data_IF_465855421908
#
_entry.id   IF_465855421908
#
_cell.length_a   1.000
_cell.length_b   1.000
_cell.length_c   1.000
_cell.angle_alpha   90.00
_cell.angle_beta   90.00
_cell.angle_gamma   90.00
#
_symmetry.space_group_name_H-M   'P 1'
#
loop_
_entity.id
_entity.type
_entity.pdbx_description
1 polymer ?
#
# COMPACT_ATOMS: atom_id res chain seq x y z
N UNK A 1 47.09 -21.66 0.29
CA UNK A 1 46.50 -23.17 -0.53
C UNK A 1 45.16 -23.24 -0.53
N UNK A 2 44.52 -22.88 0.26
CA UNK A 2 42.64 -23.20 0.25
C UNK A 2 42.31 -22.93 -1.04
N UNK A 3 42.28 -21.73 -1.40
CA UNK A 3 41.62 -20.98 -2.32
C UNK A 3 42.27 -21.88 -4.06
N UNK A 4 43.13 -22.25 -3.61
CA UNK A 4 43.82 -23.12 -5.51
C UNK A 4 43.02 -24.56 -5.43
N UNK A 5 42.87 -25.29 -4.45
CA UNK A 5 42.31 -26.22 -4.44
C UNK A 5 40.71 -25.95 -4.97
N UNK A 6 40.01 -25.16 -4.36
CA UNK A 6 38.66 -24.34 -4.59
C UNK A 6 38.76 -24.36 -6.09
N UNK A 7 39.21 -23.18 -6.36
CA UNK A 7 39.44 -22.76 -7.83
C UNK A 7 39.59 -24.07 -8.77
N UNK A 8 40.17 -24.98 -8.20
CA UNK A 8 40.87 -26.60 -9.25
C UNK A 8 39.61 -27.11 -8.97
N UNK A 9 38.45 -27.65 -7.90
CA UNK A 9 37.75 -28.35 -8.06
C UNK A 9 36.72 -27.71 -8.64
N UNK A 10 36.23 -26.24 -8.99
CA UNK A 10 35.52 -25.50 -9.64
C UNK A 10 35.58 -25.77 -11.07
N UNK A 11 36.98 -25.56 -11.61
CA UNK A 11 37.14 -25.83 -12.43
C UNK A 11 36.89 -27.53 -13.47
N UNK A 12 37.18 -28.14 -12.44
CA UNK A 12 37.14 -29.50 -12.68
C UNK A 12 35.38 -29.80 -13.07
N UNK A 13 34.91 -29.13 -11.91
CA UNK A 13 33.32 -28.98 -12.00
C UNK A 13 32.67 -28.69 -13.50
N UNK A 14 33.15 -27.80 -13.65
CA UNK A 14 33.07 -26.80 -14.99
C UNK A 14 33.17 -27.99 -16.20
N UNK A 15 34.61 -28.66 -16.19
CA UNK A 15 35.05 -29.25 -17.30
C UNK A 15 34.05 -30.87 -17.29
N UNK A 16 33.86 -31.27 -16.04
CA UNK A 16 32.68 -32.22 -16.09
C UNK A 16 31.50 -32.10 -16.71
N UNK A 17 30.94 -30.64 -16.42
CA UNK A 17 29.47 -30.40 -17.19
C UNK A 17 29.43 -29.51 -18.32
N UNK A 18 30.74 -29.42 -18.93
CA UNK A 18 31.03 -29.01 -20.50
C UNK A 18 31.08 -30.03 -21.12
N UNK A 19 31.88 -31.75 -20.29
CA UNK A 19 31.64 -32.54 -21.11
C UNK A 19 30.15 -33.36 -21.08
N UNK A 20 29.57 -33.17 -20.46
CA UNK A 20 28.18 -34.17 -20.41
C UNK A 20 27.99 -33.87 -20.91
N UNK A 21 27.71 -32.17 -21.45
CA UNK A 21 26.77 -31.36 -22.67
C UNK A 21 27.41 -31.85 -24.16
N UNK A 22 28.57 -32.19 -24.35
CA UNK A 22 29.47 -32.34 -25.49
C UNK A 22 28.65 -33.91 -25.80
N UNK A 23 28.94 -34.70 -24.68
CA UNK A 23 28.40 -35.63 -24.96
C UNK A 23 27.32 -36.16 -25.30
N UNK A 24 26.01 -35.27 -24.96
CA UNK A 24 24.87 -35.22 -24.99
C UNK A 24 24.54 -34.66 -26.03
N UNK A 25 25.20 -33.48 -26.57
CA UNK A 25 24.66 -33.25 -27.90
C UNK A 25 25.15 -33.70 -29.22
N UNK A 26 26.18 -34.79 -29.06
CA UNK A 26 26.61 -35.84 -30.38
C UNK A 26 25.91 -36.85 -30.24
N UNK A 27 25.51 -37.26 -29.22
CA UNK A 27 24.41 -39.10 -28.67
C UNK A 27 23.09 -38.51 -28.79
N UNK A 28 22.71 -37.96 -28.60
CA UNK A 28 21.55 -37.55 -28.77
C UNK A 28 20.81 -35.93 -28.70
N UNK A 29 20.85 -35.39 -29.47
CA UNK A 29 20.88 -33.79 -29.59
C UNK A 29 19.16 -33.56 -29.59
N UNK A 30 18.41 -34.53 -30.34
CA UNK A 30 16.78 -33.87 -30.44
C UNK A 30 16.34 -34.37 -29.36
N UNK A 31 16.77 -35.57 -28.57
CA UNK A 31 16.56 -35.32 -26.89
C UNK A 31 16.51 -34.75 -25.80
N UNK A 32 17.77 -34.18 -26.28
CA UNK A 32 18.48 -32.66 -25.40
C UNK A 32 17.88 -31.73 -25.51
N UNK A 33 17.86 -30.96 -26.57
CA UNK A 33 16.98 -29.89 -27.07
C UNK A 33 15.07 -29.95 -26.69
N UNK A 34 14.71 -30.95 -27.19
CA UNK A 34 13.18 -31.17 -26.86
C UNK A 34 12.96 -31.23 -25.31
N UNK A 35 13.84 -32.21 -24.28
CA UNK A 35 13.91 -31.92 -22.63
C UNK A 35 13.93 -30.46 -22.29
N UNK A 36 15.00 -29.64 -22.80
CA UNK A 36 15.22 -27.97 -22.78
C UNK A 36 14.21 -27.24 -23.29
N UNK A 37 13.36 -27.54 -24.30
CA UNK A 37 12.32 -26.76 -24.82
C UNK A 37 11.02 -27.31 -23.77
N UNK A 38 11.03 -27.99 -23.36
CA UNK A 38 9.93 -28.79 -22.67
C UNK A 38 9.70 -27.91 -21.06
N UNK A 39 11.24 -27.86 -20.60
CA UNK A 39 11.12 -27.41 -19.39
C UNK A 39 11.23 -25.86 -19.14
N UNK A 40 11.90 -25.40 -20.24
CA UNK A 40 11.44 -23.80 -20.44
C UNK A 40 9.98 -23.51 -20.68
N UNK A 41 8.97 -24.66 -21.31
CA UNK A 41 8.01 -24.33 -21.55
C UNK A 41 7.11 -24.27 -20.22
N UNK A 42 7.50 -25.10 -19.74
CA UNK A 42 6.98 -25.70 -18.71
C UNK A 42 7.25 -24.50 -17.63
N UNK A 43 8.00 -24.25 -17.39
CA UNK A 43 8.46 -22.84 -16.56
C UNK A 43 7.75 -21.45 -17.36
N UNK A 44 7.79 -21.20 -18.09
CA UNK A 44 6.88 -20.06 -18.77
C UNK A 44 5.53 -20.60 -18.54
N UNK A 45 4.68 -21.28 -18.91
CA UNK A 45 3.35 -21.65 -18.68
C UNK A 45 3.30 -21.30 -17.30
N UNK A 46 3.81 -21.63 -16.47
CA UNK A 46 3.95 -21.77 -14.65
C UNK A 46 4.13 -20.34 -14.16
N UNK A 47 4.89 -19.54 -15.22
CA UNK A 47 4.89 -17.96 -14.61
C UNK A 47 4.09 -17.46 -15.11
N UNK A 48 3.62 -17.56 -16.26
CA UNK A 48 2.54 -17.30 -17.35
C UNK A 48 1.21 -17.25 -16.65
N UNK A 49 1.04 -18.31 -16.06
CA UNK A 49 -0.17 -18.57 -15.51
C UNK A 49 -0.55 -17.60 -13.94
N UNK A 50 0.77 -18.03 -13.31
CA UNK A 50 1.06 -16.88 -11.81
C UNK A 50 0.84 -15.71 -12.66
N UNK A 51 1.65 -15.10 -13.14
CA UNK A 51 1.32 -13.79 -13.58
C UNK A 51 -0.37 -13.48 -14.00
N UNK A 52 -0.69 -14.15 -14.73
CA UNK A 52 -2.02 -13.99 -15.01
C UNK A 52 -2.83 -14.56 -14.00
N UNK A 53 -3.31 -14.99 -13.19
CA UNK A 53 -3.80 -15.30 -12.20
C UNK A 53 -3.48 -14.17 -10.95
N UNK A 54 -2.28 -14.34 -10.15
CA UNK A 54 -1.86 -13.21 -9.79
C UNK A 54 -1.42 -11.90 -9.82
N UNK A 55 -1.12 -11.34 -10.63
CA UNK A 55 -0.78 -10.27 -10.87
C UNK A 55 -1.51 -9.57 -12.06
N UNK A 56 -1.99 -10.39 -13.19
CA UNK A 56 -3.25 -9.41 -13.79
C UNK A 56 -4.38 -8.93 -13.12
N UNK A 57 -4.65 -9.23 -12.31
CA UNK A 57 -5.86 -8.77 -11.50
C UNK A 57 -5.18 -7.97 -10.40
N UNK A 58 -3.95 -7.47 -10.39
CA UNK A 58 -3.13 -6.47 -9.45
C UNK A 58 -2.76 -5.71 -10.17
N UNK A 59 -2.74 -5.45 -11.43
CA UNK A 59 -2.76 -4.17 -11.98
C UNK A 59 -3.32 -2.37 -12.14
N UNK A 60 -2.33 -1.56 -11.48
CA UNK A 60 -3.07 -0.70 -11.20
C UNK A 60 -3.88 0.27 -11.82
N UNK A 61 -4.18 -0.32 -12.96
CA UNK A 61 -5.44 0.42 -13.37
C UNK A 61 -6.89 0.07 -12.74
N UNK A 62 -6.91 -1.37 -11.40
CA UNK A 62 -8.00 -1.11 -11.13
C UNK A 62 -8.02 0.19 -10.14
N UNK A 63 -6.94 0.01 -9.32
CA UNK A 63 -6.73 1.05 -8.24
C UNK A 63 -7.05 2.65 -8.43
N UNK A 64 -6.85 2.86 -9.97
CA UNK A 64 -7.21 4.30 -10.29
C UNK A 64 -7.91 4.13 -10.48
N UNK A 65 -9.11 3.50 -11.07
CA UNK A 65 -10.28 3.30 -11.38
C UNK A 65 -11.51 3.07 -9.87
N UNK A 66 -10.28 2.69 -8.68
CA UNK A 66 -11.30 3.00 -7.52
C UNK A 66 -11.15 3.80 -6.45
N UNK A 67 -10.17 4.66 -7.19
CA UNK A 67 -9.94 5.97 -6.71
C UNK A 67 -10.71 7.06 -7.00
N UNK A 68 -11.19 7.06 -8.59
CA UNK A 68 -12.24 7.96 -9.04
C UNK A 68 -13.46 7.57 -8.45
N UNK A 69 -13.93 6.42 -8.41
CA UNK A 69 -15.31 5.61 -7.74
C UNK A 69 -15.44 6.68 -6.55
N UNK A 70 -14.12 6.45 -5.71
CA UNK A 70 -13.90 6.86 -3.96
C UNK A 70 -13.99 8.63 -4.50
N UNK A 71 -13.56 9.01 -5.04
CA UNK A 71 -13.77 10.57 -5.40
C UNK A 71 -14.71 11.04 -6.15
N UNK A 72 -15.63 10.17 -6.78
CA UNK A 72 -17.17 10.75 -7.11
C UNK A 72 -18.16 10.60 -6.05
N UNK A 73 -17.75 9.51 -5.56
CA UNK A 73 -18.54 9.49 -4.28
C UNK A 73 -18.41 10.64 -2.79
N UNK A 74 -17.42 10.68 -2.57
CA UNK A 74 -17.15 12.03 -1.54
C UNK A 74 -17.64 13.28 -1.97
N UNK A 75 -17.38 13.87 -3.35
CA UNK A 75 -17.78 14.62 -3.69
C UNK A 75 -19.18 14.65 -4.16
N UNK A 76 -19.67 13.72 -4.07
CA UNK A 76 -21.79 13.83 -3.81
C UNK A 76 -21.70 14.02 -2.62
N UNK A 77 -20.95 13.05 -1.70
CA UNK A 77 -21.65 13.34 0.11
C UNK A 77 -20.84 14.80 0.61
N UNK A 78 -19.93 15.44 -0.38
CA UNK A 78 -20.24 16.88 0.19
C UNK A 78 -21.08 17.93 -0.42
N UNK A 79 -21.37 17.75 -1.28
CA UNK A 79 -22.55 18.17 -2.42
C UNK A 79 -23.67 18.32 -1.53
N UNK A 80 -24.38 16.96 -1.37
CA UNK A 80 -25.38 16.56 -0.49
C UNK A 80 -25.28 17.32 0.78
N UNK A 81 -23.93 17.32 1.60
CA UNK A 81 -24.25 17.76 3.28
C UNK A 81 -23.80 19.73 3.06
N UNK A 82 -23.22 19.72 1.81
CA UNK A 82 -22.61 21.55 1.54
C UNK A 82 -23.53 22.28 0.72
N UNK A 83 -24.49 21.86 -0.67
CA UNK A 83 -25.41 21.81 -1.09
C UNK A 83 -26.35 22.75 -0.84
N UNK A 84 -27.07 22.61 -0.09
CA UNK A 84 -28.17 23.36 0.40
C UNK A 84 -27.93 24.70 1.31
N UNK A 85 -26.31 25.17 1.33
CA UNK A 85 -26.17 26.29 1.76
C UNK A 85 -25.70 27.43 0.77
N UNK A 86 -25.36 27.14 -0.17
CA UNK A 86 -24.49 28.33 -1.31
C UNK A 86 -26.16 28.75 -2.41
N UNK A 87 -26.94 29.09 -1.64
CA UNK A 87 -28.36 29.64 -2.68
C UNK A 87 -28.04 31.07 -2.20
N UNK A 88 -27.28 31.67 -0.88
CA UNK A 88 -27.21 33.02 -0.54
C UNK A 88 -25.80 33.72 -0.89
N UNK A 89 -25.85 34.14 -2.08
CA UNK A 89 -25.67 35.66 -2.38
C UNK A 89 -24.00 35.79 -2.24
N UNK A 90 -22.82 36.15 -3.05
CA UNK A 90 -21.89 37.10 -3.45
C UNK A 90 -22.19 38.38 -4.21
N UNK A 91 -22.67 39.26 -3.50
CA UNK A 91 -22.78 40.17 -3.95
C UNK A 91 -21.65 41.25 -2.78
N UNK A 92 -21.03 41.79 -3.79
CA UNK A 92 -19.66 41.92 -3.10
C UNK A 92 -19.55 43.27 -1.72
N UNK A 93 -17.95 43.32 -1.27
CA UNK A 93 -17.79 44.44 -0.59
C UNK A 93 -17.62 43.81 0.86
N UNK A 94 -16.38 44.28 1.16
CA UNK A 94 -15.87 44.42 2.51
C UNK A 94 -16.69 44.24 3.70
N UNK A 95 -15.37 43.93 5.08
CA UNK A 95 -15.47 44.16 6.25
C UNK A 95 -16.74 44.34 6.83
N UNK A 96 -17.58 42.81 7.33
CA UNK A 96 -18.63 43.25 7.79
C UNK A 96 -18.50 42.79 9.27
N UNK A 97 -17.94 43.56 10.14
CA UNK A 97 -18.63 43.87 11.95
C UNK A 97 -19.94 43.55 11.91
N UNK A 98 -20.39 42.60 12.90
CA UNK A 98 -21.40 42.89 13.71
C UNK A 98 -22.52 42.73 13.28
N UNK A 99 -23.37 41.20 13.44
CA UNK A 99 -24.78 41.85 14.59
C UNK A 99 -25.04 40.21 15.23
N UNK A 100 -24.52 39.99 16.27
CA UNK A 100 -25.10 38.97 16.88
C UNK A 100 -26.10 39.19 17.59
N UNK A 101 -27.39 39.06 17.30
CA UNK A 101 -28.78 38.62 17.90
C UNK A 101 -28.68 38.34 18.99
N UNK A 102 -29.33 39.29 20.34
CA UNK A 102 -28.82 39.02 21.57
C UNK A 102 -29.63 37.41 22.32
N UNK A 103 -29.45 36.70 22.61
CA UNK A 103 -30.15 36.21 23.84
C UNK A 103 -29.50 36.43 25.16
N UNK A 104 -30.19 36.87 25.69
CA UNK A 104 -29.58 37.26 27.13
C UNK A 104 -30.90 36.02 28.19
N UNK A 105 -30.63 36.33 29.55
CA UNK A 105 -29.38 36.19 30.00
C UNK A 105 -28.74 35.17 31.27
N UNK A 106 -28.10 34.01 31.73
CA UNK A 106 -27.95 33.24 32.66
C UNK A 106 -26.67 33.11 33.32
N UNK A 107 -26.24 34.38 33.65
CA UNK A 107 -25.17 34.50 34.95
C UNK A 107 -23.73 34.39 34.14
N UNK A 108 -23.00 35.71 34.11
CA UNK A 108 -21.10 35.62 34.07
C UNK A 108 -20.99 35.39 35.31
N UNK A 109 -20.40 34.40 36.28
CA UNK A 109 -19.12 34.21 37.17
C UNK A 109 -17.90 34.15 36.63
N UNK A 110 -17.15 34.20 36.48
CA UNK A 110 -15.48 34.70 35.73
C UNK A 110 -14.85 33.07 35.91
N UNK A 111 -13.81 33.11 35.23
CA UNK A 111 -12.41 32.96 35.27
C UNK A 111 -12.71 31.51 36.18
N UNK A 112 -12.60 30.52 36.08
CA UNK A 112 -12.44 29.00 37.11
C UNK A 112 -10.61 28.63 35.95
N UNK A 113 -9.45 29.24 37.20
CA UNK A 113 -8.61 28.31 37.10
C UNK A 113 -9.00 26.95 36.74
N UNK A 114 -8.34 26.60 36.08
CA UNK A 114 -7.82 24.71 35.51
C UNK A 114 -7.49 24.23 36.94
N UNK A 115 -7.89 23.60 38.18
CA UNK A 115 -7.42 23.04 39.29
C UNK A 115 -7.18 21.71 38.54
N UNK A 116 -5.72 21.69 38.54
CA UNK A 116 -4.97 20.73 38.60
C UNK A 116 -5.04 19.46 38.99
N UNK A 117 -5.52 18.33 38.40
CA UNK A 117 -5.78 17.12 39.17
C UNK A 117 -4.83 17.08 40.00
N UNK A 118 -4.76 17.34 41.47
CA UNK A 118 -4.26 17.04 42.58
C UNK A 118 -5.22 16.51 44.01
N UNK A 119 -4.90 14.94 43.17
CA UNK A 119 -5.44 13.43 43.93
C UNK A 119 -5.52 13.86 45.55
N UNK A 120 -6.64 14.11 45.92
CA UNK A 120 -6.82 14.25 47.73
C UNK A 120 -6.95 13.00 48.13
N UNK A 121 -5.30 12.12 48.51
CA UNK A 121 -5.70 10.99 49.23
C UNK A 121 -6.83 11.59 50.61
N UNK A 122 -7.82 10.61 50.49
CA UNK A 122 -9.00 10.41 51.55
C UNK A 122 -8.95 9.19 51.67
N UNK A 123 -8.35 8.49 52.53
CA UNK A 123 -8.52 7.67 53.52
C UNK A 123 -9.61 6.12 53.00
N UNK A 124 -8.47 5.34 53.40
CA UNK A 124 -8.64 3.95 53.76
C UNK A 124 -9.11 3.87 54.28
N UNK A 125 -10.78 3.50 54.52
CA UNK A 125 -11.29 3.04 56.00
C UNK A 125 -10.76 1.89 56.20
N UNK A 126 -9.77 1.31 57.56
CA UNK A 126 -9.67 -0.07 57.84
C UNK A 126 -9.09 0.52 59.42
N UNK A 127 -9.72 -0.59 60.37
CA UNK A 127 -10.47 -0.49 61.63
C UNK A 127 -11.18 0.04 62.50
#
# INVERSE_FOLDING_TARGET
>A
MRNKAVSIFVYLIIAFAAFGLFTQLFGNTVAFLSRLLISIGIGAAIFGLVYFFLIRNRQPSGRQRDNMKKYKQAVKQSKSKYGHKQAVKSAGSSYQKANQKKRNPKRASHLRVIEGNKAKKKNRVSS
#
